data_IF_427480507738
#
_entry.id   IF_427480507738
#
_cell.length_a   1.000
_cell.length_b   1.000
_cell.length_c   1.000
_cell.angle_alpha   90.00
_cell.angle_beta   90.00
_cell.angle_gamma   90.00
#
_symmetry.space_group_name_H-M   'P 1'
#
loop_
_entity.id
_entity.type
_entity.pdbx_description
1 polymer ?
#
# COMPACT_ATOMS: atom_id res chain seq x y z
N UNK A 1 -29.46 48.68 39.18
CA UNK A 1 -28.00 47.74 38.66
C UNK A 1 -28.40 46.98 38.00
N UNK A 2 -29.38 46.64 37.23
CA UNK A 2 -28.95 46.03 35.60
C UNK A 2 -28.48 46.68 34.70
N UNK A 3 -28.56 48.16 34.71
CA UNK A 3 -28.19 49.00 33.67
C UNK A 3 -26.52 48.88 34.13
N UNK A 4 -26.25 49.13 35.03
CA UNK A 4 -24.55 49.32 35.23
C UNK A 4 -23.87 47.78 34.82
N UNK A 5 -24.77 47.08 35.18
CA UNK A 5 -23.90 45.66 34.79
C UNK A 5 -24.07 45.54 33.45
N UNK A 6 -25.03 46.22 32.42
CA UNK A 6 -24.92 45.74 31.24
C UNK A 6 -23.65 46.50 30.57
N UNK A 7 -23.60 47.49 30.97
CA UNK A 7 -22.32 48.39 30.40
C UNK A 7 -21.15 47.93 30.80
N UNK A 8 -20.47 47.32 32.16
CA UNK A 8 -19.77 46.54 32.39
C UNK A 8 -19.30 45.42 31.07
N UNK A 9 -20.47 44.53 31.25
CA UNK A 9 -20.35 43.70 30.30
C UNK A 9 -19.86 44.17 28.48
N UNK A 10 -20.80 45.22 28.26
CA UNK A 10 -20.83 45.47 27.17
C UNK A 10 -19.12 46.21 26.88
N UNK A 11 -18.82 46.74 27.89
CA UNK A 11 -16.88 47.38 27.87
C UNK A 11 -15.77 46.60 27.90
N UNK A 12 -16.06 45.52 28.56
CA UNK A 12 -15.18 44.07 28.75
C UNK A 12 -14.80 43.43 27.79
N UNK A 13 -16.53 43.22 27.10
CA UNK A 13 -16.92 42.13 25.78
C UNK A 13 -16.02 43.19 24.47
N UNK A 14 -15.97 44.24 24.64
CA UNK A 14 -15.57 45.00 23.71
C UNK A 14 -14.28 45.22 23.70
N UNK A 15 -13.50 45.68 24.63
CA UNK A 15 -11.85 45.26 24.77
C UNK A 15 -11.40 44.10 24.68
N UNK A 16 -12.38 42.88 24.97
CA UNK A 16 -11.63 41.87 24.64
C UNK A 16 -11.85 41.31 23.28
N UNK A 17 -12.54 42.13 22.62
CA UNK A 17 -12.49 41.61 20.97
C UNK A 17 -11.53 42.44 20.32
N UNK A 18 -11.34 43.95 20.96
CA UNK A 18 -9.97 44.25 20.40
C UNK A 18 -8.84 44.13 20.51
N UNK A 19 -8.28 43.53 21.63
CA UNK A 19 -7.25 42.69 22.25
C UNK A 19 -6.53 41.52 21.67
N UNK A 20 -7.88 40.67 22.08
CA UNK A 20 -8.07 39.36 22.05
C UNK A 20 -8.36 39.45 20.43
N UNK A 21 -8.81 39.89 19.41
CA UNK A 21 -9.72 39.48 18.49
C UNK A 21 -10.86 37.73 18.99
N UNK A 22 -11.82 37.84 17.99
CA UNK A 22 -12.68 36.71 17.93
C UNK A 22 -11.81 35.67 17.54
N UNK A 23 -11.55 34.33 18.16
CA UNK A 23 -11.37 33.22 18.03
C UNK A 23 -11.64 33.11 16.35
N UNK A 24 -11.55 32.83 15.23
CA UNK A 24 -11.79 32.16 14.37
C UNK A 24 -11.93 30.88 14.31
N UNK A 25 -13.44 30.47 14.62
CA UNK A 25 -13.73 29.27 14.41
C UNK A 25 -13.78 29.22 12.99
N UNK A 26 -12.67 27.57 12.59
CA UNK A 26 -12.62 26.92 11.53
C UNK A 26 -13.51 25.85 11.84
N UNK A 27 -15.30 26.39 10.82
CA UNK A 27 -15.89 25.00 10.71
C UNK A 27 -14.94 24.24 9.86
N UNK A 28 -15.40 23.21 9.95
CA UNK A 28 -14.78 22.02 8.80
C UNK A 28 -14.96 22.13 7.48
N UNK A 29 -14.38 22.35 6.67
CA UNK A 29 -14.30 22.90 5.19
C UNK A 29 -15.38 22.33 4.55
N UNK A 30 -16.14 21.10 4.51
CA UNK A 30 -17.34 20.55 4.27
C UNK A 30 -18.75 21.06 4.56
N UNK A 31 -18.59 21.47 5.70
CA UNK A 31 -19.95 22.05 6.17
C UNK A 31 -20.05 23.20 5.23
N UNK A 32 -21.76 23.23 5.05
CA UNK A 32 -21.99 24.27 3.55
C UNK A 32 -22.63 25.46 4.68
N UNK A 33 -22.74 26.96 4.25
CA UNK A 33 -23.16 28.02 4.48
C UNK A 33 -24.64 27.68 5.04
N UNK A 34 -25.34 27.49 3.92
CA UNK A 34 -27.11 27.00 4.60
C UNK A 34 -27.11 25.77 5.90
N UNK A 35 -25.94 25.01 5.84
CA UNK A 35 -25.99 24.18 7.01
C UNK A 35 -25.90 24.94 8.78
N UNK A 36 -24.85 25.76 8.08
CA UNK A 36 -24.85 26.27 9.50
C UNK A 36 -25.78 27.75 9.69
N UNK A 37 -26.54 27.59 8.47
CA UNK A 37 -28.15 29.06 8.92
C UNK A 37 -28.86 28.14 10.01
N UNK A 38 -29.00 26.52 8.97
CA UNK A 38 -30.08 25.76 9.91
C UNK A 38 -29.11 25.54 10.79
N UNK A 39 -28.07 25.34 11.47
CA UNK A 39 -27.60 25.23 13.04
C UNK A 39 -27.89 26.37 13.64
N UNK A 40 -28.15 27.81 13.45
CA UNK A 40 -28.03 29.16 14.24
C UNK A 40 -29.68 28.91 14.15
N UNK A 41 -30.76 28.93 13.71
CA UNK A 41 -32.15 28.47 13.53
C UNK A 41 -32.55 27.37 14.78
N UNK A 42 -31.81 26.42 14.59
CA UNK A 42 -32.35 25.33 15.70
C UNK A 42 -31.68 25.77 16.99
N UNK A 43 -30.52 26.84 17.25
CA UNK A 43 -30.22 27.38 18.27
C UNK A 43 -31.39 28.50 18.53
N UNK A 44 -31.48 28.84 17.69
CA UNK A 44 -32.70 30.28 18.08
C UNK A 44 -34.34 29.48 18.70
N UNK A 45 -34.34 28.48 17.93
CA UNK A 45 -35.79 27.71 18.69
C UNK A 45 -35.09 27.03 19.73
N UNK A 46 -34.44 26.39 20.04
CA UNK A 46 -34.01 25.93 21.80
C UNK A 46 -34.04 27.08 22.66
N UNK A 47 -33.37 28.02 22.26
CA UNK A 47 -33.63 29.75 23.07
C UNK A 47 -34.97 29.58 23.19
N UNK A 48 -36.27 29.93 22.35
CA UNK A 48 -37.73 29.83 22.83
C UNK A 48 -37.98 28.79 23.15
N UNK A 49 -37.44 27.24 23.48
CA UNK A 49 -38.13 26.36 24.62
C UNK A 49 -37.79 26.81 25.91
N UNK A 50 -36.56 27.60 26.30
CA UNK A 50 -36.15 28.12 27.42
C UNK A 50 -37.01 29.24 28.14
N UNK A 51 -37.36 30.22 26.92
CA UNK A 51 -37.89 31.35 27.07
C UNK A 51 -39.30 31.45 27.42
N UNK A 52 -40.15 29.80 27.08
CA UNK A 52 -41.12 29.32 26.49
C UNK A 52 -42.10 29.73 28.37
N UNK A 53 -42.95 30.65 29.12
CA UNK A 53 -43.84 30.46 29.78
C UNK A 53 -44.66 30.33 30.27
N UNK A 54 -45.64 29.65 28.69
CA UNK A 54 -46.76 28.89 29.67
C UNK A 54 -46.00 27.06 29.29
N UNK A 55 -47.30 26.43 29.69
CA UNK A 55 -47.22 24.66 29.21
C UNK A 55 -46.99 24.39 27.41
N UNK A 56 -48.17 25.15 27.01
CA UNK A 56 -48.97 24.96 25.61
C UNK A 56 -47.48 25.72 24.71
N UNK A 57 -46.74 26.70 25.06
CA UNK A 57 -46.14 27.18 24.41
C UNK A 57 -44.62 26.20 24.19
N UNK A 58 -44.09 25.87 25.42
CA UNK A 58 -42.94 24.93 25.37
C UNK A 58 -43.76 23.55 24.65
N UNK A 59 -44.34 23.27 24.75
CA UNK A 59 -44.88 22.29 23.41
C UNK A 59 -44.70 22.54 22.49
N UNK A 60 -45.40 23.48 21.35
CA UNK A 60 -45.24 24.21 20.43
C UNK A 60 -43.62 24.44 20.08
N UNK A 61 -42.83 24.87 21.00
CA UNK A 61 -41.29 25.31 20.34
C UNK A 61 -40.40 24.46 20.74
N UNK A 62 -40.40 23.33 21.83
CA UNK A 62 -40.40 21.68 21.73
C UNK A 62 -40.29 20.66 19.90
N UNK A 63 -42.03 21.04 19.60
CA UNK A 63 -41.95 20.28 18.50
C UNK A 63 -41.41 21.58 17.20
N UNK A 64 -41.08 22.43 17.30
CA UNK A 64 -40.12 23.37 16.16
C UNK A 64 -39.16 22.72 16.07
N UNK A 65 -38.17 22.81 17.69
CA UNK A 65 -36.76 22.31 17.62
C UNK A 65 -36.42 20.65 17.12
N UNK A 66 -37.66 19.81 17.48
CA UNK A 66 -37.22 18.86 16.85
C UNK A 66 -37.34 18.48 15.43
N UNK A 67 -38.09 19.64 14.48
CA UNK A 67 -38.01 19.37 13.19
C UNK A 67 -37.08 20.13 12.61
N UNK A 68 -36.50 21.28 13.07
CA UNK A 68 -35.32 21.93 12.48
C UNK A 68 -33.96 21.25 13.35
N UNK A 69 -34.28 20.24 14.23
CA UNK A 69 -32.93 19.33 14.48
C UNK A 69 -33.11 18.33 12.94
N UNK A 70 -34.12 17.85 13.07
CA UNK A 70 -34.03 16.68 11.77
C UNK A 70 -33.54 17.32 10.44
N UNK A 71 -33.79 18.17 10.60
CA UNK A 71 -33.48 19.05 9.04
C UNK A 71 -31.74 19.63 9.20
N UNK A 72 -31.39 19.79 10.32
CA UNK A 72 -29.69 19.78 10.68
C UNK A 72 -28.51 18.60 10.16
N UNK A 73 -29.87 17.21 11.25
CA UNK A 73 -29.00 16.32 10.70
C UNK A 73 -29.29 15.84 9.16
N UNK A 74 -30.06 15.80 8.66
CA UNK A 74 -30.20 16.15 7.18
C UNK A 74 -29.47 16.64 6.36
N UNK A 75 -29.24 17.85 6.40
CA UNK A 75 -27.88 18.61 5.69
C UNK A 75 -26.96 18.72 6.01
N UNK A 76 -26.38 17.75 7.43
CA UNK A 76 -24.91 17.77 7.78
C UNK A 76 -24.64 16.26 6.85
N UNK A 77 -25.75 15.55 6.67
CA UNK A 77 -25.46 14.17 5.98
C UNK A 77 -25.27 14.78 4.76
N UNK A 78 -25.64 15.21 3.85
CA UNK A 78 -25.88 15.83 2.60
C UNK A 78 -24.89 16.30 2.35
N UNK A 79 -24.34 17.59 3.22
CA UNK A 79 -22.78 18.00 2.79
C UNK A 79 -21.50 17.14 3.04
N UNK A 80 -21.27 16.07 4.07
CA UNK A 80 -20.51 15.00 3.90
C UNK A 80 -20.75 13.98 3.09
N UNK A 81 -21.95 14.19 2.51
CA UNK A 81 -21.80 13.06 1.48
C UNK A 81 -21.23 13.72 0.23
N UNK A 82 -21.71 15.07 -0.19
CA UNK A 82 -21.22 15.48 -1.15
C UNK A 82 -19.66 15.87 -0.88
N UNK A 83 -18.84 16.42 0.02
CA UNK A 83 -17.49 16.43 -0.20
C UNK A 83 -16.99 15.36 -0.09
N UNK A 84 -17.44 13.96 0.24
CA UNK A 84 -16.53 12.66 -0.48
C UNK A 84 -17.08 12.62 -1.05
N UNK A 85 -18.20 12.50 -1.95
CA UNK A 85 -17.96 12.95 -3.43
C UNK A 85 -17.10 13.26 -4.54
N UNK A 86 -16.97 14.53 -3.92
CA UNK A 86 -15.90 15.85 -4.55
C UNK A 86 -14.49 15.22 -4.25
N UNK A 87 -13.98 14.45 -3.32
CA UNK A 87 -12.55 14.44 -2.75
C UNK A 87 -12.54 12.97 -3.77
N UNK A 88 -13.56 11.84 -4.20
CA UNK A 88 -13.57 10.77 -4.50
C UNK A 88 -13.23 10.97 -6.07
N UNK A 89 -13.82 11.97 -7.03
CA UNK A 89 -14.04 12.64 -8.21
C UNK A 89 -12.42 12.83 -8.65
N UNK A 90 -12.12 14.18 -7.16
CA UNK A 90 -11.11 14.49 -7.36
C UNK A 90 -9.69 13.49 -7.45
N UNK A 91 -9.57 12.53 -6.72
CA UNK A 91 -8.69 11.25 -7.05
C UNK A 91 -8.80 10.33 -7.99
N UNK A 92 -10.24 10.32 -8.39
CA UNK A 92 -10.20 9.70 -9.79
C UNK A 92 -9.85 10.36 -10.97
N UNK A 93 -10.10 11.85 -11.01
CA UNK A 93 -9.28 12.80 -12.26
C UNK A 93 -7.50 12.57 -12.05
N UNK A 94 -7.07 12.54 -10.61
CA UNK A 94 -5.64 12.23 -10.53
C UNK A 94 -5.29 11.22 -11.21
N UNK A 95 -6.07 10.02 -10.80
CA UNK A 95 -5.30 8.77 -11.19
C UNK A 95 -5.90 8.19 -12.37
N UNK A 96 -6.85 9.54 -13.47
CA UNK A 96 -6.30 9.39 -14.92
C UNK A 96 -5.66 10.24 -15.33
N UNK A 97 -4.85 11.37 -15.09
CA UNK A 97 -3.81 11.74 -15.27
C UNK A 97 -2.57 11.62 -15.06
N UNK A 98 -2.49 10.58 -14.07
CA UNK A 98 -1.19 10.27 -13.35
C UNK A 98 -0.44 11.01 -12.56
N UNK A 99 -1.72 11.58 -12.05
CA UNK A 99 -0.76 12.54 -10.90
C UNK A 99 -0.65 12.19 -9.51
N UNK A 100 0.13 10.89 -9.23
CA UNK A 100 0.46 10.56 -7.74
C UNK A 100 0.38 10.78 -6.73
N UNK A 101 0.83 12.22 -7.11
CA UNK A 101 1.00 12.84 -5.42
C UNK A 101 -0.14 13.78 -5.07
N UNK A 102 -1.46 14.07 -5.58
CA UNK A 102 -3.01 14.54 -5.49
C UNK A 102 -3.70 13.40 -5.39
N UNK A 103 -3.46 12.30 -5.88
CA UNK A 103 -3.96 11.04 -5.66
C UNK A 103 -3.98 10.12 -4.11
N UNK A 104 -2.47 10.85 -3.70
CA UNK A 104 -1.86 10.15 -2.74
C UNK A 104 -2.79 11.20 -1.47
N UNK A 105 -2.68 12.27 -1.99
CA UNK A 105 -2.80 13.34 -1.13
C UNK A 105 -4.31 13.45 -0.47
N UNK A 106 -5.39 12.97 -1.97
CA UNK A 106 -6.68 12.92 -1.45
C UNK A 106 -7.30 11.64 -0.68
N UNK A 107 -6.74 10.53 -1.14
CA UNK A 107 -6.66 9.45 -0.43
C UNK A 107 -6.15 9.70 1.79
N UNK A 108 -5.47 10.40 1.15
CA UNK A 108 -5.05 10.31 2.77
C UNK A 108 -5.86 11.03 3.37
N UNK A 109 -6.76 12.30 3.18
CA UNK A 109 -7.13 12.90 3.34
C UNK A 109 -9.07 12.45 3.30
N UNK A 110 -8.82 11.63 2.40
CA UNK A 110 -10.09 10.81 2.66
C UNK A 110 -10.08 9.46 4.12
N UNK A 111 -8.78 8.71 3.62
CA UNK A 111 -8.74 7.71 4.74
C UNK A 111 -8.89 8.51 6.42
N UNK A 112 -8.80 9.73 6.54
CA UNK A 112 -8.69 10.29 8.15
C UNK A 112 -7.25 10.28 8.32
N UNK A 113 -7.30 10.14 9.94
CA UNK A 113 -5.78 9.77 10.79
C UNK A 113 -5.77 8.72 11.00
N UNK A 114 -5.25 7.68 9.92
CA UNK A 114 -4.46 6.64 10.33
C UNK A 114 -3.17 7.05 10.83
N UNK A 115 -2.82 6.90 12.46
CA UNK A 115 -1.43 6.69 12.80
C UNK A 115 -0.94 5.43 12.39
N UNK A 116 -0.33 5.26 11.76
CA UNK A 116 0.64 3.92 11.71
C UNK A 116 1.69 4.74 13.11
N UNK A 117 1.50 3.26 14.00
CA UNK A 117 2.94 3.39 14.92
C UNK A 117 4.22 3.25 14.35
N UNK A 118 4.86 4.55 13.91
CA UNK A 118 6.25 4.47 13.40
C UNK A 118 6.94 3.58 14.51
N UNK A 119 7.93 2.53 13.64
CA UNK A 119 8.65 1.50 14.23
C UNK A 119 9.96 2.95 14.78
N UNK A 120 9.99 2.90 15.82
CA UNK A 120 11.21 3.55 16.69
C UNK A 120 12.53 3.68 16.01
N UNK A 121 13.02 4.35 15.80
CA UNK A 121 14.50 4.29 15.12
C UNK A 121 15.45 3.72 15.91
N UNK A 122 16.32 2.57 15.46
CA UNK A 122 16.58 2.01 17.33
C UNK A 122 18.62 2.70 17.10
N UNK A 123 19.28 2.70 17.77
CA UNK A 123 20.67 2.88 17.94
C UNK A 123 20.94 1.16 17.43
N UNK A 124 22.56 1.42 17.31
CA UNK A 124 23.33 0.14 16.79
C UNK A 124 23.40 -0.91 17.89
N UNK A 125 22.71 -0.89 19.58
CA UNK A 125 22.22 -1.92 20.13
C UNK A 125 21.52 -2.40 20.45
N UNK A 126 19.90 -1.96 19.39
CA UNK A 126 18.72 -2.34 19.02
C UNK A 126 17.79 -1.57 19.84
N UNK A 127 18.10 -0.44 21.23
CA UNK A 127 17.43 0.37 21.50
C UNK A 127 16.43 1.52 20.89
N UNK A 128 15.25 1.87 20.88
CA UNK A 128 14.81 2.81 20.47
C UNK A 128 15.18 3.90 20.80
N UNK A 129 15.26 4.82 19.84
CA UNK A 129 15.91 6.54 19.62
C UNK A 129 14.39 7.49 20.04
N UNK A 130 14.78 7.50 20.93
CA UNK A 130 12.80 8.61 20.62
C UNK A 130 12.87 10.33 20.88
N UNK A 131 14.59 10.61 20.77
CA UNK A 131 14.82 12.22 20.58
C UNK A 131 15.40 12.72 18.95
N UNK A 132 14.79 13.62 18.25
CA UNK A 132 14.65 13.89 16.81
C UNK A 132 15.89 14.31 16.64
N UNK A 133 17.07 14.38 17.75
CA UNK A 133 18.24 14.93 16.89
C UNK A 133 19.19 13.62 17.03
N UNK A 134 18.79 12.66 17.90
CA UNK A 134 19.89 11.55 17.86
C UNK A 134 19.05 10.69 16.74
N UNK A 135 18.26 10.62 16.13
CA UNK A 135 17.22 9.64 14.75
C UNK A 135 18.47 10.34 14.20
N UNK A 136 18.44 11.53 13.60
CA UNK A 136 19.70 12.44 12.69
C UNK A 136 21.04 12.21 12.64
N UNK A 137 21.43 11.94 13.68
CA UNK A 137 22.92 11.29 14.07
C UNK A 137 23.31 10.07 13.57
N UNK A 138 22.01 9.09 14.08
CA UNK A 138 21.86 7.91 13.56
C UNK A 138 22.51 7.48 12.44
N UNK A 139 21.01 8.28 11.52
CA UNK A 139 21.00 8.48 9.81
C UNK A 139 22.82 8.97 9.42
N UNK A 140 23.04 9.90 9.67
CA UNK A 140 24.61 10.36 9.54
C UNK A 140 25.19 9.13 9.47
N UNK A 141 25.05 8.34 10.81
CA UNK A 141 26.44 7.53 11.37
C UNK A 141 26.46 6.32 10.00
N UNK A 142 24.98 5.79 9.81
CA UNK A 142 24.61 4.48 9.00
C UNK A 142 24.84 5.10 7.67
N UNK A 143 24.74 6.41 7.00
CA UNK A 143 25.12 6.85 5.91
C UNK A 143 26.67 6.88 5.70
N UNK A 144 27.55 7.59 6.81
CA UNK A 144 29.08 7.71 6.94
C UNK A 144 29.61 5.61 6.65
N UNK A 145 28.88 5.23 7.27
CA UNK A 145 29.05 3.74 7.44
C UNK A 145 29.44 3.25 5.90
N UNK A 146 28.56 3.52 5.28
CA UNK A 146 27.72 3.05 4.22
C UNK A 146 28.67 3.15 2.87
N UNK A 147 28.71 4.79 2.95
CA UNK A 147 29.19 5.40 2.08
C UNK A 147 30.73 5.87 1.62
N UNK A 148 31.25 5.50 3.11
CA UNK A 148 33.05 6.10 3.02
C UNK A 148 33.75 4.54 3.79
N UNK A 149 33.46 3.74 3.47
CA UNK A 149 34.41 1.99 3.61
C UNK A 149 36.06 3.06 2.81
N UNK A 150 37.05 2.38 3.81
CA UNK A 150 38.13 2.83 3.15
C UNK A 150 38.84 1.74 2.54
N UNK A 151 39.98 2.05 1.63
CA UNK A 151 40.15 1.54 0.95
C UNK A 151 41.26 0.36 1.71
N UNK A 152 41.63 -1.24 0.65
CA UNK A 152 41.81 -2.10 1.22
C UNK A 152 43.29 -1.93 1.63
N UNK A 153 43.82 -2.44 2.62
CA UNK A 153 45.62 -2.15 2.86
C UNK A 153 46.19 -2.87 2.05
N UNK A 154 46.06 -3.80 1.78
CA UNK A 154 46.97 -4.66 0.77
C UNK A 154 46.89 -4.76 -0.64
N UNK A 155 47.45 -3.95 -1.80
CA UNK A 155 46.82 -4.63 -2.97
C UNK A 155 47.11 -5.90 -3.51
N UNK A 156 45.64 -6.32 -4.23
CA UNK A 156 45.66 -7.89 -4.46
C UNK A 156 46.83 -8.83 -5.21
N UNK A 157 46.81 -10.14 -4.63
CA UNK A 157 47.75 -10.65 -5.93
C UNK A 157 46.45 -11.37 -6.57
N UNK A 158 46.32 -10.91 -7.54
CA UNK A 158 45.50 -11.85 -8.51
C UNK A 158 46.62 -12.60 -9.32
N UNK A 159 46.18 -14.10 -8.77
CA UNK A 159 46.99 -15.23 -9.61
C UNK A 159 46.30 -15.53 -10.81
N UNK A 160 47.16 -14.87 -12.06
CA UNK A 160 46.69 -14.99 -13.61
C UNK A 160 45.74 -16.11 -14.07
N UNK A 161 44.45 -16.24 -14.26
CA UNK A 161 43.87 -17.29 -14.88
C UNK A 161 44.56 -18.36 -15.46
N UNK A 162 44.47 -19.47 -15.00
CA UNK A 162 45.42 -20.46 -15.78
C UNK A 162 44.29 -21.16 -16.70
N UNK A 163 45.07 -20.93 -18.00
CA UNK A 163 44.69 -21.48 -19.11
C UNK A 163 43.19 -21.64 -19.82
N UNK A 164 43.13 -21.43 -20.81
CA UNK A 164 42.06 -22.01 -21.34
C UNK A 164 41.16 -23.82 -21.00
N UNK A 165 40.11 -24.24 -20.84
CA UNK A 165 39.58 -25.57 -20.65
C UNK A 165 39.73 -25.80 -22.48
N UNK A 166 40.52 -27.07 -22.36
CA UNK A 166 40.44 -27.74 -23.76
C UNK A 166 38.94 -28.13 -24.21
N UNK A 167 38.62 -27.44 -25.39
CA UNK A 167 37.41 -27.64 -25.60
C UNK A 167 37.63 -28.63 -26.76
N UNK A 168 36.81 -29.97 -26.27
CA UNK A 168 37.30 -31.29 -27.15
C UNK A 168 36.45 -30.62 -28.58
N UNK A 169 36.79 -30.83 -29.33
CA UNK A 169 36.20 -30.27 -31.40
C UNK A 169 35.99 -32.17 -31.35
N UNK A 170 36.32 -33.34 -31.14
CA UNK A 170 36.03 -34.61 -31.37
C UNK A 170 34.11 -34.31 -31.54
N UNK A 171 33.61 -34.96 -32.86
CA UNK A 171 32.51 -35.60 -32.82
C UNK A 171 32.12 -36.00 -31.20
N UNK A 172 30.69 -35.63 -31.01
CA UNK A 172 29.97 -35.93 -29.76
C UNK A 172 29.54 -37.77 -29.87
N UNK A 173 30.47 -38.40 -28.99
CA UNK A 173 30.12 -40.08 -29.14
C UNK A 173 28.80 -40.37 -28.47
N UNK A 174 28.23 -41.82 -28.92
CA UNK A 174 26.92 -42.25 -28.89
C UNK A 174 26.71 -42.24 -27.58
N UNK A 175 27.62 -42.39 -26.58
CA UNK A 175 27.30 -42.45 -25.46
C UNK A 175 27.25 -41.29 -24.35
N UNK A 176 28.12 -39.80 -24.98
CA UNK A 176 27.76 -38.78 -24.78
C UNK A 176 26.34 -37.80 -24.77
N UNK A 177 25.74 -38.52 -26.25
CA UNK A 177 24.62 -38.26 -26.69
C UNK A 177 23.67 -38.88 -25.59
N UNK A 178 23.55 -39.93 -25.45
CA UNK A 178 22.90 -40.32 -24.40
C UNK A 178 22.79 -39.81 -23.08
N UNK A 179 24.05 -39.72 -22.66
CA UNK A 179 24.50 -39.13 -21.11
C UNK A 179 23.89 -37.62 -21.42
N UNK A 180 24.33 -36.79 -22.17
CA UNK A 180 23.14 -35.33 -22.29
C UNK A 180 21.68 -35.39 -22.23
N UNK A 181 21.36 -36.54 -23.06
CA UNK A 181 19.70 -36.53 -23.34
C UNK A 181 19.04 -36.88 -21.81
N UNK A 182 19.79 -38.00 -21.33
CA UNK A 182 19.14 -38.32 -19.63
C UNK A 182 19.67 -36.94 -19.08
N UNK A 183 20.59 -35.91 -19.03
CA UNK A 183 20.62 -34.85 -18.27
C UNK A 183 19.05 -34.12 -18.42
N UNK A 184 18.69 -33.88 -19.88
CA UNK A 184 17.70 -32.68 -20.26
C UNK A 184 16.49 -32.53 -18.99
N UNK A 185 15.97 -31.58 -18.55
CA UNK A 185 14.76 -31.32 -17.48
C UNK A 185 13.98 -32.11 -18.22
N UNK A 186 12.92 -32.52 -17.31
CA UNK A 186 11.91 -32.65 -17.60
C UNK A 186 10.80 -31.35 -17.58
N UNK A 187 9.45 -31.25 -18.05
CA UNK A 187 8.94 -30.08 -17.76
C UNK A 187 8.93 -28.61 -18.94
N UNK A 188 10.31 -28.84 -19.67
CA UNK A 188 10.34 -27.76 -20.82
C UNK A 188 9.57 -27.63 -21.27
N UNK A 189 8.80 -26.10 -22.32
CA UNK A 189 8.18 -26.02 -22.79
C UNK A 189 8.89 -26.55 -24.48
N UNK A 190 8.15 -27.45 -25.09
CA UNK A 190 8.09 -27.50 -26.33
C UNK A 190 8.56 -26.89 -27.53
N UNK A 191 10.02 -26.61 -28.15
CA UNK A 191 10.08 -25.68 -29.03
C UNK A 191 9.52 -26.12 -30.22
N UNK A 192 9.51 -24.77 -31.34
CA UNK A 192 8.79 -24.79 -32.81
C UNK A 192 8.27 -25.98 -32.91
N UNK A 193 9.28 -26.98 -33.11
CA UNK A 193 8.86 -28.39 -33.15
C UNK A 193 7.50 -29.29 -32.83
N UNK A 194 7.17 -28.88 -31.59
CA UNK A 194 6.07 -29.61 -30.86
C UNK A 194 6.75 -31.13 -29.73
N UNK A 195 7.68 -31.12 -30.20
CA UNK A 195 8.30 -32.32 -29.32
C UNK A 195 8.93 -32.13 -28.07
N UNK A 196 8.22 -32.64 -26.87
CA UNK A 196 8.49 -32.76 -25.63
C UNK A 196 9.81 -33.16 -25.23
N UNK A 197 10.56 -32.56 -24.09
CA UNK A 197 11.97 -33.09 -23.57
C UNK A 197 11.84 -34.62 -23.04
N UNK A 198 10.40 -35.10 -23.00
CA UNK A 198 9.78 -36.42 -22.41
C UNK A 198 9.98 -37.16 -23.25
N UNK A 199 9.80 -36.95 -24.55
CA UNK A 199 9.59 -37.85 -25.75
C UNK A 199 10.89 -38.63 -26.10
N UNK A 200 12.32 -37.77 -25.94
CA UNK A 200 13.68 -38.25 -26.31
C UNK A 200 14.08 -39.23 -25.08
N UNK A 201 13.70 -39.32 -24.13
CA UNK A 201 13.67 -39.80 -23.20
C UNK A 201 13.35 -41.75 -23.12
N UNK A 202 13.78 -42.51 -22.79
CA UNK A 202 13.92 -43.44 -23.26
C UNK A 202 13.28 -44.09 -21.77
N UNK A 203 11.51 -44.68 -21.86
CA UNK A 203 11.28 -44.89 -20.61
C UNK A 203 11.59 -46.20 -19.67
N UNK A 204 12.65 -46.14 -19.08
CA UNK A 204 12.65 -47.36 -18.01
C UNK A 204 12.28 -46.10 -16.40
N UNK A 205 11.38 -46.35 -15.86
CA UNK A 205 10.78 -46.67 -14.61
C UNK A 205 11.43 -45.77 -13.39
N UNK A 206 10.91 -44.52 -13.04
CA UNK A 206 10.39 -44.46 -11.56
C UNK A 206 11.69 -43.53 -10.79
N UNK A 207 11.15 -42.90 -9.70
CA UNK A 207 11.62 -42.61 -9.01
C UNK A 207 12.52 -41.64 -8.57
N UNK A 208 12.29 -40.42 -7.81
CA UNK A 208 13.44 -38.96 -6.83
C UNK A 208 14.39 -39.52 -7.23
N UNK A 209 14.92 -38.18 -7.97
CA UNK A 209 16.11 -37.47 -7.12
C UNK A 209 16.42 -36.14 -7.32
N UNK A 210 15.96 -35.16 -6.50
CA UNK A 210 16.78 -34.02 -6.78
C UNK A 210 18.83 -34.14 -7.06
N UNK A 211 19.02 -33.46 -8.14
CA UNK A 211 20.25 -32.73 -7.90
C UNK A 211 20.20 -30.61 -8.58
N UNK A 212 20.60 -30.48 -7.74
CA UNK A 212 20.68 -29.02 -7.24
C UNK A 212 21.98 -28.62 -8.82
N UNK A 213 22.42 -27.39 -8.83
CA UNK A 213 23.36 -27.50 -9.68
C UNK A 213 24.29 -26.42 -8.52
N UNK A 214 25.58 -27.22 -8.71
CA UNK A 214 26.68 -26.98 -7.61
C UNK A 214 26.70 -25.87 -6.78
N UNK A 215 26.53 -25.71 -5.52
CA UNK A 215 26.93 -24.74 -4.46
C UNK A 215 28.35 -24.65 -4.45
N UNK A 216 28.81 -23.35 -4.77
CA UNK A 216 29.96 -22.45 -4.75
C UNK A 216 30.13 -21.54 -3.24
N UNK A 217 30.57 -22.91 -2.24
CA UNK A 217 30.21 -22.41 -1.31
C UNK A 217 32.04 -21.75 -0.75
N UNK A 218 32.41 -21.11 -1.81
CA UNK A 218 33.71 -20.03 -1.60
C UNK A 218 33.15 -18.82 -0.83
N UNK A 219 33.58 -18.40 0.10
CA UNK A 219 33.39 -17.20 0.45
C UNK A 219 34.05 -16.06 0.03
N UNK A 220 32.86 -14.61 -0.86
CA UNK A 220 33.10 -14.30 -1.76
C UNK A 220 34.05 -12.81 -0.87
N UNK A 221 35.30 -12.42 -1.26
CA UNK A 221 35.81 -11.52 -0.22
C UNK A 221 35.96 -10.29 -1.53
N UNK A 222 35.11 -9.28 -0.74
CA UNK A 222 35.66 -7.65 -1.54
C UNK A 222 36.77 -7.22 -1.04
N UNK A 223 37.89 -6.47 -1.36
CA UNK A 223 38.57 -5.56 -0.68
C UNK A 223 39.06 -6.37 0.38
N UNK A 224 39.55 -8.14 0.61
CA UNK A 224 40.02 -8.49 1.76
C UNK A 224 39.09 -8.75 2.58
N UNK A 225 38.26 -8.34 2.72
CA UNK A 225 36.84 -8.48 3.65
C UNK A 225 35.75 -9.47 3.12
N UNK A 226 35.76 -10.65 3.89
CA UNK A 226 34.72 -11.94 3.60
C UNK A 226 33.11 -11.22 3.50
N UNK A 227 32.89 -11.28 2.43
CA UNK A 227 31.27 -10.64 2.49
C UNK A 227 30.38 -11.46 3.56
N UNK A 228 29.11 -10.59 3.88
CA UNK A 228 28.64 -11.81 5.11
C UNK A 228 27.43 -12.02 3.97
N UNK A 229 27.74 -13.37 4.11
CA UNK A 229 26.38 -13.92 3.79
C UNK A 229 25.12 -14.37 4.52
N UNK A 230 24.43 -13.23 3.67
CA UNK A 230 22.92 -12.45 4.20
C UNK A 230 21.82 -13.26 3.42
N UNK A 231 20.84 -14.21 4.73
CA UNK A 231 20.00 -14.90 4.07
C UNK A 231 19.10 -14.39 3.75
N UNK A 232 18.68 -12.95 3.78
CA UNK A 232 17.75 -12.24 2.88
C UNK A 232 18.48 -10.69 3.13
N UNK A 233 17.93 -9.97 2.20
CA UNK A 233 18.05 -8.63 2.03
C UNK A 233 16.98 -7.96 1.54
N UNK A 234 17.09 -6.77 1.23
CA UNK A 234 16.04 -5.32 0.85
C UNK A 234 16.50 -4.74 -0.27
N UNK A 235 16.41 -4.80 -1.50
CA UNK A 235 16.89 -3.97 -2.22
C UNK A 235 15.68 -3.20 -2.79
N UNK A 236 15.65 -1.85 -3.13
CA UNK A 236 14.96 -1.04 -3.70
C UNK A 236 13.10 -1.40 -3.23
N UNK A 237 13.02 -1.99 -1.69
CA UNK A 237 12.20 -2.59 -0.80
C UNK A 237 11.66 -3.56 -1.56
N UNK A 238 12.22 -4.33 -2.12
CA UNK A 238 12.17 -5.66 -2.62
C UNK A 238 13.04 -6.83 -1.79
N UNK A 239 12.28 -8.14 -1.68
CA UNK A 239 13.10 -8.70 -0.26
C UNK A 239 13.56 -9.80 -1.70
N UNK A 240 15.14 -9.94 -1.20
CA UNK A 240 15.30 -10.89 -2.18
C UNK A 240 16.39 -12.47 -1.16
N UNK A 241 15.83 -13.44 -0.90
CA UNK A 241 16.36 -14.41 -0.22
C UNK A 241 17.23 -15.24 -0.83
N UNK A 242 17.99 -15.96 -0.02
CA UNK A 242 19.11 -16.92 -0.47
C UNK A 242 18.64 -18.02 -1.73
N UNK A 243 17.64 -18.44 -1.77
CA UNK A 243 16.53 -19.51 -2.56
C UNK A 243 16.73 -18.43 -4.26
N UNK A 244 16.81 -17.05 -4.13
CA UNK A 244 16.46 -16.43 -5.43
C UNK A 244 15.02 -16.66 -5.36
N UNK A 245 14.16 -16.85 -4.52
CA UNK A 245 12.49 -17.09 -4.72
C UNK A 245 11.78 -15.71 -4.55
N UNK A 246 11.03 -15.50 -5.23
CA UNK A 246 9.91 -14.90 -5.14
C UNK A 246 9.30 -14.62 -4.02
N UNK A 247 8.85 -15.85 -3.18
CA UNK A 247 8.23 -16.36 -2.41
C UNK A 247 8.02 -14.69 -0.78
N UNK A 248 9.12 -14.97 -0.22
CA UNK A 248 9.56 -13.96 0.56
C UNK A 248 9.18 -12.64 0.23
N UNK A 249 9.30 -12.16 -0.92
CA UNK A 249 8.92 -10.82 -1.56
C UNK A 249 7.51 -10.59 -1.80
N UNK A 250 6.71 -11.57 -2.21
CA UNK A 250 5.42 -12.08 -2.11
C UNK A 250 4.61 -12.01 -0.91
N UNK A 251 5.59 -12.37 -0.15
CA UNK A 251 4.73 -12.65 1.42
C UNK A 251 4.64 -10.99 1.82
N UNK A 252 5.98 -10.33 1.66
CA UNK A 252 6.06 -9.35 2.35
C UNK A 252 4.88 -8.37 1.73
N UNK A 253 4.80 -8.24 0.18
CA UNK A 253 3.83 -7.30 -0.56
C UNK A 253 2.81 -7.70 -0.08
N UNK A 254 2.01 -8.95 0.45
CA UNK A 254 0.59 -9.06 0.85
C UNK A 254 0.27 -8.09 2.25
N UNK A 255 2.10 -8.71 3.08
CA UNK A 255 1.73 -7.90 4.44
C UNK A 255 1.46 -6.45 4.52
N UNK A 256 2.27 -5.99 3.24
CA UNK A 256 2.29 -4.37 2.75
C UNK A 256 0.62 -3.89 2.75
N UNK A 257 -0.07 -4.60 1.39
CA UNK A 257 -1.62 -4.60 1.02
C UNK A 257 -2.47 -4.61 1.68
N UNK A 258 -1.96 -5.57 3.17
CA UNK A 258 -3.33 -5.79 4.08
C UNK A 258 -3.19 -4.96 4.75
N UNK A 259 -2.42 -4.04 5.29
CA UNK A 259 -2.36 -2.99 6.03
C UNK A 259 -3.20 -1.64 5.29
N UNK A 260 -2.32 -1.53 4.34
CA UNK A 260 -3.21 -0.37 3.19
C UNK A 260 -4.93 -0.49 2.83
N UNK A 261 -5.27 -1.78 2.64
CA UNK A 261 -6.25 -2.71 2.91
C UNK A 261 -7.40 -2.07 3.96
N UNK A 262 -6.92 -2.67 5.28
CA UNK A 262 -7.13 -2.32 7.03
C UNK A 262 -7.22 -0.79 6.77
N UNK A 263 -6.25 0.26 6.52
CA UNK A 263 -6.48 1.87 6.17
C UNK A 263 -7.68 2.05 5.99
N UNK A 264 -8.20 1.64 4.98
CA UNK A 264 -9.46 2.18 4.07
C UNK A 264 -10.88 1.53 4.80
N UNK A 265 -10.90 1.01 6.12
CA UNK A 265 -11.60 0.34 6.42
C UNK A 265 -13.33 1.18 6.15
N UNK A 266 -12.76 2.71 6.60
CA UNK A 266 -13.80 3.36 6.26
C UNK A 266 -14.34 3.79 4.98
N UNK A 267 -14.07 3.58 4.72
CA UNK A 267 -14.39 3.40 2.83
C UNK A 267 -15.01 2.64 2.36
N UNK A 268 -14.49 1.45 2.56
CA UNK A 268 -15.00 0.18 2.50
C UNK A 268 -16.48 -0.27 3.42
N UNK A 269 -16.88 0.27 4.37
CA UNK A 269 -18.09 0.20 5.12
C UNK A 269 -18.69 1.54 4.37
N UNK A 270 -19.07 2.17 4.16
CA UNK A 270 -19.59 3.30 3.70
C UNK A 270 -20.39 2.53 2.91
N UNK A 271 -21.90 3.07 3.20
CA UNK A 271 -23.46 2.96 2.60
C UNK A 271 -23.30 4.12 1.77
N UNK A 272 -22.54 5.13 1.39
CA UNK A 272 -22.64 6.35 0.82
C UNK A 272 -21.83 6.29 -0.91
N UNK A 273 -20.66 5.31 -0.87
CA UNK A 273 -20.03 5.33 -1.71
C UNK A 273 -20.73 4.07 -2.56
N UNK A 274 -20.30 4.00 -3.53
CA UNK A 274 -20.39 3.19 -4.95
C UNK A 274 -19.87 2.01 -5.08
N UNK A 275 -20.17 1.09 -5.50
CA UNK A 275 -19.31 -0.76 -5.42
C UNK A 275 -18.42 0.14 -6.57
N UNK A 276 -18.93 0.38 -7.31
CA UNK A 276 -17.02 0.77 -8.65
C UNK A 276 -16.84 1.81 -8.09
N UNK A 277 -16.85 2.52 -7.52
CA UNK A 277 -15.75 3.50 -6.76
C UNK A 277 -14.77 2.77 -5.91
N UNK A 278 -15.40 2.17 -4.76
CA UNK A 278 -14.53 1.43 -4.13
C UNK A 278 -13.58 0.56 -4.52
N UNK A 279 -13.75 -0.36 -5.84
CA UNK A 279 -13.20 -1.45 -6.23
C UNK A 279 -12.01 -0.70 -7.18
N UNK A 280 -12.57 0.71 -7.87
CA UNK A 280 -10.87 1.32 -8.23
C UNK A 280 -10.24 1.93 -7.08
N UNK A 281 -10.81 2.21 -6.09
CA UNK A 281 -9.82 2.77 -4.90
C UNK A 281 -9.09 1.51 -4.47
N UNK A 282 -9.75 0.50 -4.64
CA UNK A 282 -8.68 -1.23 -4.13
C UNK A 282 -8.18 -0.91 -5.19
N UNK A 283 -8.10 -1.18 -6.53
CA UNK A 283 -6.97 -1.14 -7.88
C UNK A 283 -5.83 -0.08 -7.88
N UNK A 284 -6.54 1.40 -6.93
CA UNK A 284 -4.99 2.01 -7.28
C UNK A 284 -3.96 2.11 -5.86
N UNK A 285 -4.95 1.47 -5.15
CA UNK A 285 -4.00 1.81 -3.28
C UNK A 285 -3.27 0.54 -3.09
N UNK A 286 -4.31 -0.72 -2.85
CA UNK A 286 -4.06 -2.04 -2.51
C UNK A 286 -3.55 -2.72 -3.33
N UNK A 287 -4.16 -2.65 -4.63
CA UNK A 287 -3.27 -3.52 -5.76
C UNK A 287 -2.51 -2.83 -6.46
N UNK A 288 -1.82 -1.86 -6.20
CA UNK A 288 -0.83 -0.81 -6.29
C UNK A 288 0.44 -1.44 -5.54
N UNK A 289 0.04 -1.55 -4.30
CA UNK A 289 1.32 -1.72 -3.06
C UNK A 289 1.65 -3.38 -3.08
N UNK A 290 0.16 -4.17 -3.19
CA UNK A 290 0.52 -5.82 -3.71
C UNK A 290 1.62 -6.24 -4.85
N UNK A 291 1.18 -5.45 -6.15
CA UNK A 291 1.97 -5.90 -7.42
C UNK A 291 3.25 -5.06 -7.45
N UNK A 292 3.52 -3.77 -6.56
CA UNK A 292 4.86 -3.39 -6.18
C UNK A 292 5.89 -4.69 -6.44
N UNK A 293 7.13 -4.62 -7.51
CA UNK A 293 8.02 -5.45 -7.84
C UNK A 293 7.73 -6.39 -8.42
N UNK A 294 6.68 -6.82 -8.79
CA UNK A 294 6.14 -8.06 -9.61
C UNK A 294 6.99 -8.33 -11.01
N UNK A 295 7.56 -7.00 -11.66
CA UNK A 295 8.10 -7.64 -12.78
C UNK A 295 9.35 -8.45 -12.43
N UNK A 296 9.81 -8.45 -11.04
CA UNK A 296 11.14 -9.40 -11.08
C UNK A 296 10.43 -11.05 -10.47
N UNK A 297 9.06 -10.96 -10.20
CA UNK A 297 8.66 -12.28 -9.49
C UNK A 297 8.43 -13.19 -10.54
N UNK A 298 9.05 -14.81 -10.18
CA UNK A 298 8.94 -15.85 -11.19
C UNK A 298 7.33 -16.34 -11.11
N UNK A 299 7.02 -15.95 -12.45
CA UNK A 299 5.40 -16.33 -12.66
C UNK A 299 4.78 -17.91 -12.33
N UNK A 300 5.33 -18.23 -10.84
CA UNK A 300 4.42 -19.97 -10.68
C UNK A 300 2.99 -19.54 -10.62
N UNK A 301 2.71 -20.67 -11.14
CA UNK A 301 1.07 -20.87 -10.78
C UNK A 301 0.88 -20.85 -9.13
N UNK A 302 1.86 -21.01 -8.04
CA UNK A 302 2.11 -20.78 -6.71
C UNK A 302 1.75 -19.71 -6.30
N UNK A 303 2.52 -18.74 -6.94
CA UNK A 303 2.73 -17.08 -7.08
C UNK A 303 1.54 -16.50 -6.99
N UNK A 304 0.60 -16.77 -8.41
CA UNK A 304 -0.53 -16.39 -8.89
C UNK A 304 -1.77 -16.29 -8.01
N UNK A 305 -1.88 -18.27 -7.20
CA UNK A 305 -2.58 -18.36 -6.36
C UNK A 305 -1.99 -17.54 -5.42
N UNK A 306 -1.35 -17.16 -4.81
CA UNK A 306 -1.38 -16.80 -3.19
C UNK A 306 -1.47 -15.29 -3.50
N UNK A 307 -1.78 -14.87 -4.57
CA UNK A 307 -1.84 -13.43 -5.16
C UNK A 307 -3.32 -13.04 -5.20
N UNK A 308 -4.18 -13.95 -6.27
CA UNK A 308 -5.56 -14.15 -6.84
C UNK A 308 -6.41 -14.60 -5.17
N UNK A 309 -5.90 -15.01 -4.28
CA UNK A 309 -6.44 -15.47 -2.75
C UNK A 309 -6.53 -14.66 -2.45
N UNK A 310 -5.67 -13.39 -2.19
CA UNK A 310 -5.29 -11.93 -1.30
C UNK A 310 -6.72 -11.34 -1.96
N UNK A 311 -6.38 -10.94 -3.23
CA UNK A 311 -7.48 -10.21 -3.77
C UNK A 311 -8.95 -10.45 -3.66
N UNK A 312 -9.09 -11.70 -3.76
CA UNK A 312 -10.41 -12.47 -3.87
C UNK A 312 -10.75 -12.02 -2.17
N UNK A 313 -10.28 -12.28 -1.06
CA UNK A 313 -10.61 -12.28 0.18
C UNK A 313 -10.84 -10.80 0.49
N UNK A 314 -9.78 -9.58 0.14
CA UNK A 314 -10.04 -8.30 0.14
C UNK A 314 -11.73 -7.79 -0.58
N UNK A 315 -11.75 -8.22 -2.29
CA UNK A 315 -12.84 -7.68 -2.74
C UNK A 315 -14.61 -8.46 -1.83
N UNK A 316 -14.22 -9.47 -1.23
CA UNK A 316 -15.41 -10.18 -0.23
C UNK A 316 -15.51 -9.60 0.60
N UNK A 317 -14.69 -8.68 1.32
CA UNK A 317 -14.91 -7.84 2.29
C UNK A 317 -15.54 -6.54 1.92
N UNK A 318 -15.45 -5.69 0.59
CA UNK A 318 -16.15 -5.00 0.06
C UNK A 318 -17.39 -5.38 -0.37
N UNK A 319 -18.58 -4.80 0.63
CA UNK A 319 -19.56 -4.82 0.59
C UNK A 319 -20.50 -4.74 -0.86
N UNK A 320 -20.76 -4.89 -1.62
CA UNK A 320 -21.57 -5.28 -2.90
C UNK A 320 -20.83 -5.09 -4.39
N UNK A 321 -19.34 -5.79 -3.72
CA UNK A 321 -18.23 -5.73 -4.89
C UNK A 321 -18.45 -7.06 -5.59
N UNK A 322 -19.51 -8.05 -4.54
CA UNK A 322 -19.85 -9.71 -5.82
C UNK A 322 -20.16 -9.38 -6.88
N UNK A 323 -21.04 -7.94 -7.47
CA UNK A 323 -21.64 -8.01 -8.80
C UNK A 323 -20.03 -7.68 -9.68
N UNK A 324 -19.13 -7.27 -9.26
CA UNK A 324 -18.35 -6.87 -10.34
C UNK A 324 -16.83 -8.56 -9.83
N UNK A 325 -17.49 -9.30 -9.25
CA UNK A 325 -16.91 -10.47 -9.70
C UNK A 325 -16.99 -11.02 -10.99
N UNK A 326 -16.59 -10.40 -12.43
CA UNK A 326 -17.19 -10.54 -13.01
C UNK A 326 -15.63 -10.49 -14.35
N UNK A 327 -14.78 -11.43 -14.27
CA UNK A 327 -14.26 -11.91 -15.26
C UNK A 327 -12.82 -10.80 -16.55
N UNK A 328 -12.60 -9.60 -15.95
CA UNK A 328 -12.17 -9.11 -17.11
C UNK A 328 -10.86 -8.02 -16.81
N UNK A 329 -10.67 -7.49 -15.47
CA UNK A 329 -9.98 -6.85 -15.23
C UNK A 329 -8.83 -7.45 -14.71
N UNK A 330 -8.79 -8.84 -13.77
CA UNK A 330 -7.80 -9.39 -12.79
C UNK A 330 -6.99 -10.13 -13.43
N UNK A 331 -7.40 -11.00 -14.31
CA UNK A 331 -6.75 -11.79 -15.31
C UNK A 331 -5.63 -10.56 -16.80
N UNK A 332 -6.61 -10.04 -17.21
CA UNK A 332 -5.38 -9.34 -18.71
C UNK A 332 -4.44 -8.79 -17.95
N UNK A 333 -4.77 -7.66 -17.22
CA UNK A 333 -3.92 -6.62 -16.24
C UNK A 333 -2.69 -7.42 -15.95
N UNK A 334 -2.73 -8.97 -15.31
CA UNK A 334 -1.82 -9.68 -14.53
C UNK A 334 -1.31 -10.81 -15.04
N UNK A 335 -1.98 -11.02 -16.48
CA UNK A 335 -1.54 -11.78 -17.59
C UNK A 335 -0.12 -10.69 -18.09
N UNK A 336 -0.96 -9.52 -18.63
CA UNK A 336 -0.16 -8.88 -19.46
C UNK A 336 1.16 -8.19 -18.39
N UNK A 337 0.82 -7.97 -17.56
CA UNK A 337 2.56 -7.60 -16.12
C UNK A 337 3.51 -8.94 -16.20
N UNK A 338 2.57 -9.71 -15.96
CA UNK A 338 3.44 -11.09 -15.84
C UNK A 338 3.46 -12.22 -17.11
N UNK A 339 3.63 -11.06 -18.15
CA UNK A 339 4.38 -11.95 -19.58
C UNK A 339 3.46 -13.29 -20.35
N UNK A 340 2.16 -13.25 -20.30
CA UNK A 340 1.56 -14.10 -20.38
C UNK A 340 0.48 -13.16 -21.35
N UNK A 341 0.76 -12.25 -22.64
CA UNK A 341 -0.10 -12.55 -23.75
C UNK A 341 0.16 -13.65 -24.52
N UNK A 342 -1.31 -14.30 -24.82
CA UNK A 342 -1.48 -14.93 -25.71
C UNK A 342 -1.55 -14.86 -27.13
N UNK A 343 -0.45 -14.49 -28.19
CA UNK A 343 -1.32 -13.72 -29.39
C UNK A 343 -2.20 -14.58 -29.85
N UNK A 344 -3.41 -13.45 -30.23
CA UNK A 344 -4.07 -14.12 -31.38
C UNK A 344 -4.54 -12.84 -31.68
N UNK A 345 -4.51 -12.72 -33.29
CA UNK A 345 -5.40 -11.58 -33.96
C UNK A 345 -6.83 -11.59 -34.28
#
# INVERSE_FOLDING_TARGET
>A
MEDNWKGIKEALTSTCQEVLGLKKYHHKEWISTETLDKIKDRKNKKAAINNSRTRAEKVQAQAEYIEANKQVKRSIRADKKKYVEELVTAAEKAAREGNMKQLYDTTKKQAGKYSKSERPVKDKEGNPITEIQQQRNRWVEYFEELLNRPAPMNPPDIEAAHTDLPIDVNPPTKEEIRMAVRQIKNGKAAEPDNIPAEALKPNCNTTDHRRTITENNNPITLDGETLEDVESFTYLGSIIDEQGGSDADVKARIGKARVAFLQLKNIWNSKQLSSNIKVRIFSTNVKAVLLYGAETWRTTTTTIKKVKVFINSCLGRIPSATAFCGREQTNFQLKKKLGKVDGSG
#
